data_IF_921902262770
#
_entry.id   IF_921902262770
#
_cell.length_a   1.000
_cell.length_b   1.000
_cell.length_c   1.000
_cell.angle_alpha   90.00
_cell.angle_beta   90.00
_cell.angle_gamma   90.00
#
_symmetry.space_group_name_H-M   'P 1'
#
loop_
_entity.id
_entity.type
_entity.pdbx_description
1 polymer ?
#
# COMPACT_ATOMS: atom_id res chain seq x y z
N UNK A 1 -13.98 4.82 -12.89
CA UNK A 1 -12.82 5.19 -12.25
C UNK A 1 -12.47 4.72 -11.22
N UNK A 2 -11.22 3.67 -11.65
CA UNK A 2 -11.27 2.92 -10.43
C UNK A 2 -9.73 3.61 -9.12
N UNK A 3 -9.70 2.95 -8.17
CA UNK A 3 -8.88 3.50 -7.31
C UNK A 3 -8.16 2.27 -6.95
N UNK A 4 -7.05 2.44 -6.25
CA UNK A 4 -5.62 2.06 -5.49
C UNK A 4 -5.12 1.98 -4.40
N UNK A 5 -4.52 0.88 -4.09
CA UNK A 5 -3.94 1.46 -2.71
C UNK A 5 -2.63 1.60 -2.85
N UNK A 6 -2.06 2.80 -2.62
CA UNK A 6 -0.86 3.53 -2.73
C UNK A 6 -0.64 3.44 -0.81
N UNK A 7 0.89 2.59 -0.65
CA UNK A 7 1.16 2.47 0.95
C UNK A 7 2.38 3.88 0.93
N UNK A 8 2.39 4.64 1.99
CA UNK A 8 3.56 5.30 2.08
C UNK A 8 4.89 4.39 3.24
N UNK A 9 5.54 4.31 3.20
CA UNK A 9 6.38 3.61 4.12
C UNK A 9 7.26 4.67 4.78
N UNK A 10 7.64 4.39 5.97
CA UNK A 10 8.35 5.04 7.40
C UNK A 10 9.39 3.94 7.32
N UNK A 11 10.59 4.82 6.78
CA UNK A 11 12.40 4.07 6.72
C UNK A 11 12.84 3.97 8.20
N UNK A 12 13.03 2.78 9.11
CA UNK A 12 13.70 3.26 10.45
C UNK A 12 15.38 3.25 10.32
N UNK A 13 15.77 3.98 9.01
CA UNK A 13 17.43 4.13 8.73
C UNK A 13 17.09 4.79 7.62
N UNK A 14 16.78 6.05 7.25
CA UNK A 14 16.59 7.14 5.93
C UNK A 14 17.74 6.84 4.88
N UNK A 15 18.71 6.40 5.52
CA UNK A 15 19.59 5.73 4.55
C UNK A 15 19.17 4.71 3.32
N UNK A 16 18.83 3.67 4.08
CA UNK A 16 17.43 2.95 3.25
C UNK A 16 16.58 2.85 2.38
N UNK A 17 16.17 4.13 1.95
CA UNK A 17 15.18 4.49 1.69
C UNK A 17 15.25 4.99 0.27
N UNK A 18 15.00 3.65 -0.54
CA UNK A 18 14.66 3.52 -2.18
C UNK A 18 13.97 4.85 -2.82
N UNK A 19 13.78 5.88 -2.06
CA UNK A 19 12.33 6.81 -2.53
C UNK A 19 11.52 6.50 -3.79
N UNK A 20 11.00 5.04 -3.20
CA UNK A 20 9.78 3.99 -4.03
C UNK A 20 8.87 4.37 -2.86
N UNK A 21 7.96 5.16 -3.16
CA UNK A 21 6.94 4.65 -2.79
C UNK A 21 5.98 3.17 -2.97
N UNK A 22 5.29 2.30 -2.06
CA UNK A 22 5.06 1.02 -2.13
C UNK A 22 3.99 0.86 -2.66
N UNK A 23 3.79 0.84 -4.16
CA UNK A 23 1.83 0.83 -4.67
C UNK A 23 1.67 -0.74 -4.98
N UNK A 24 0.38 -1.34 -3.96
CA UNK A 24 0.19 -2.26 -3.94
C UNK A 24 -1.15 -2.41 -5.43
N UNK A 25 -0.44 -2.80 -6.36
CA UNK A 25 -1.46 -2.52 -7.34
C UNK A 25 -2.55 -4.13 -7.70
N UNK A 26 -1.89 -4.67 -6.50
CA UNK A 26 -1.95 -6.28 -6.66
C UNK A 26 -1.69 -7.10 -5.38
N UNK A 27 -3.01 -7.81 -4.93
CA UNK A 27 -2.97 -8.79 -3.59
C UNK A 27 -3.07 -10.28 -4.72
N UNK A 28 -2.46 -11.34 -4.08
CA UNK A 28 -2.42 -12.58 -4.41
C UNK A 28 -2.59 -13.09 -5.84
N UNK A 29 -2.09 -11.77 -6.33
CA UNK A 29 -1.73 -11.75 -7.74
C UNK A 29 -2.84 -11.53 -8.62
N UNK A 30 -4.04 -11.13 -7.45
CA UNK A 30 -5.00 -10.45 -8.18
C UNK A 30 -4.69 -8.91 -8.45
N UNK A 31 -5.40 -7.93 -9.30
CA UNK A 31 -5.68 -6.73 -9.53
C UNK A 31 -6.07 -6.01 -8.49
N UNK A 32 -6.00 -5.06 -7.79
CA UNK A 32 -6.82 -4.63 -6.51
C UNK A 32 -7.31 -3.33 -7.46
N UNK A 33 -8.71 -3.36 -7.25
CA UNK A 33 -9.83 -2.72 -8.01
C UNK A 33 -10.89 -1.93 -7.31
N UNK A 34 -10.95 -0.87 -7.08
CA UNK A 34 -11.93 -0.56 -6.43
C UNK A 34 -13.19 0.65 -7.17
N UNK A 35 -14.17 0.27 -6.97
CA UNK A 35 -15.38 1.63 -7.72
C UNK A 35 -15.13 2.90 -7.21
N UNK A 36 -14.85 2.61 -5.26
CA UNK A 36 -14.99 4.13 -4.72
C UNK A 36 -13.70 4.27 -3.94
N UNK A 37 -13.46 5.42 -3.10
CA UNK A 37 -12.76 5.37 -2.42
C UNK A 37 -12.54 4.83 -0.69
N UNK A 38 -14.36 5.26 -0.98
CA UNK A 38 -14.92 4.17 0.53
C UNK A 38 -14.39 2.54 0.71
N UNK A 39 -14.75 2.17 -0.68
CA UNK A 39 -14.49 0.72 -0.82
C UNK A 39 -13.44 0.08 -0.53
N UNK A 40 -12.40 1.16 -0.97
CA UNK A 40 -11.07 0.89 -1.18
C UNK A 40 -10.47 1.32 0.40
N UNK A 41 -11.20 1.85 1.50
CA UNK A 41 -10.29 1.91 2.84
C UNK A 41 -10.88 1.69 3.68
N UNK A 42 -12.22 0.61 3.34
CA UNK A 42 -12.50 0.01 4.01
C UNK A 42 -11.74 -1.56 3.44
N UNK A 43 -11.20 -1.82 2.98
CA UNK A 43 -10.62 -2.89 2.05
C UNK A 43 -9.48 -2.77 3.31
N UNK A 44 -8.33 -2.14 3.14
CA UNK A 44 -7.31 -1.18 3.75
C UNK A 44 -7.82 -1.43 5.40
N UNK A 45 -8.82 -1.20 5.92
CA UNK A 45 -8.98 -1.51 7.24
C UNK A 45 -9.44 -2.72 7.69
N UNK A 46 -9.80 -3.61 6.81
CA UNK A 46 -10.09 -4.86 7.34
C UNK A 46 -8.64 -5.77 6.99
N UNK A 47 -8.22 -5.60 6.37
CA UNK A 47 -6.52 -5.70 5.77
C UNK A 47 -5.26 -5.60 6.32
N UNK A 48 -5.50 -3.91 7.47
CA UNK A 48 -4.38 -3.37 7.73
C UNK A 48 -3.21 -3.84 8.06
N UNK A 49 -3.34 -5.14 9.20
CA UNK A 49 -2.35 -5.97 9.48
C UNK A 49 -1.68 -6.76 8.68
N UNK A 50 -2.57 -7.30 7.87
CA UNK A 50 -1.72 -7.96 6.84
C UNK A 50 -0.70 -7.39 5.83
N UNK A 51 -1.69 -6.06 5.75
CA UNK A 51 -0.52 -4.68 5.17
C UNK A 51 0.76 -4.66 5.26
N UNK A 52 0.63 -3.92 6.93
CA UNK A 52 1.67 -3.87 7.51
C UNK A 52 2.45 -5.12 7.77
N UNK A 53 2.14 -6.24 7.96
CA UNK A 53 3.08 -7.89 7.84
C UNK A 53 3.74 -7.88 5.93
N UNK A 54 3.22 -7.94 5.44
CA UNK A 54 3.31 -7.87 4.10
C UNK A 54 4.70 -6.54 4.07
N UNK A 55 4.49 -5.67 4.47
CA UNK A 55 5.56 -4.57 4.42
C UNK A 55 6.79 -4.58 4.95
N UNK A 56 6.33 -5.31 6.44
CA UNK A 56 7.80 -5.93 7.27
C UNK A 56 8.32 -6.47 6.94
N UNK A 57 7.92 -7.95 6.03
CA UNK A 57 8.22 -8.88 5.24
C UNK A 57 9.54 -9.04 4.10
N UNK A 58 8.56 -7.99 3.90
CA UNK A 58 9.44 -7.46 2.57
C UNK A 58 10.33 -6.54 2.58
N UNK A 59 10.25 -6.06 3.46
CA UNK A 59 12.03 -4.66 3.52
C UNK A 59 12.65 -5.47 4.84
N UNK A 60 12.30 -6.68 5.38
CA UNK A 60 13.09 -7.49 6.57
C UNK A 60 12.92 -6.26 7.95
N UNK A 61 11.50 -6.01 7.71
CA UNK A 61 11.60 -4.96 9.29
C UNK A 61 12.14 -4.02 8.98
N UNK A 62 13.06 -3.79 7.95
CA UNK A 62 14.13 -1.96 7.96
C UNK A 62 12.73 -1.03 7.49
N UNK A 63 11.12 -1.55 7.69
CA UNK A 63 10.00 -0.38 6.68
C UNK A 63 9.07 -1.11 7.21
N UNK A 64 7.92 0.39 7.58
CA UNK A 64 6.71 0.12 8.24
C UNK A 64 5.58 0.47 7.25
N UNK A 65 4.57 0.94 7.76
CA UNK A 65 3.49 1.71 6.89
C UNK A 65 3.53 2.87 7.90
N UNK A 66 4.15 3.88 7.18
CA UNK A 66 3.27 5.62 7.17
C UNK A 66 2.61 5.89 7.50
N UNK A 67 1.64 5.62 6.11
CA UNK A 67 0.21 5.73 5.59
C UNK A 67 -0.63 5.14 4.54
N UNK A 68 -1.38 5.25 4.29
CA UNK A 68 -2.15 4.47 3.33
C UNK A 68 -2.93 5.20 3.23
N UNK A 69 -3.08 5.36 1.10
CA UNK A 69 -4.07 6.07 0.78
C UNK A 69 -5.35 5.62 -0.64
N UNK A 70 -6.27 5.97 -0.69
CA UNK A 70 -7.01 5.23 -1.81
C UNK A 70 -6.79 6.24 -2.68
N UNK A 71 -6.06 5.84 -4.02
CA UNK A 71 -5.57 6.97 -5.11
C UNK A 71 -6.74 6.52 -6.41
N UNK A 72 -7.27 7.63 -7.01
CA UNK A 72 -7.79 7.32 -8.05
C UNK A 72 -6.62 6.84 -9.41
N UNK A 73 -7.03 5.63 -10.17
CA UNK A 73 -6.65 5.41 -11.18
C UNK A 73 -6.31 6.06 -12.05
N UNK A 74 -5.24 7.27 -12.58
CA UNK A 74 -4.62 7.36 -13.52
C UNK A 74 -4.40 6.90 -14.47
N UNK A 75 -5.31 6.53 -15.44
CA UNK A 75 -4.74 5.54 -16.72
C UNK A 75 -3.96 7.04 -17.42
N UNK A 76 -2.96 7.29 -17.54
CA UNK A 76 -1.83 7.72 -17.49
C UNK A 76 -0.66 6.97 -19.13
#
# INVERSE_FOLDING_TARGET
MGFKILILLFWFDPRLDDGRNFQISHLDGKPLAFNSSEACYEHVDENYENLKSYVESYYEAKATISKVKCVPEFSG
#
